data_IF_611645394793
#
_entry.id   IF_611645394793
#
_cell.length_a   1.000
_cell.length_b   1.000
_cell.length_c   1.000
_cell.angle_alpha   90.00
_cell.angle_beta   90.00
_cell.angle_gamma   90.00
#
_symmetry.space_group_name_H-M   'P 1'
#
loop_
_entity.id
_entity.type
_entity.pdbx_description
1 polymer ?
#
# COMPACT_ATOMS: atom_id res chain seq x y z
N UNK A 1 40.93 -4.74 12.26
CA UNK A 1 40.87 -4.29 13.70
C UNK A 1 39.75 -3.56 13.94
N UNK A 2 38.85 -3.21 14.91
CA UNK A 2 37.65 -2.80 14.92
C UNK A 2 37.53 -1.38 15.23
N UNK A 3 37.43 -0.86 13.64
CA UNK A 3 37.20 0.56 13.52
C UNK A 3 36.11 1.13 14.43
N UNK A 4 34.84 0.00 14.78
CA UNK A 4 33.69 0.54 15.97
C UNK A 4 34.20 1.10 17.47
N UNK A 5 35.69 -0.04 17.72
CA UNK A 5 36.42 0.31 19.25
C UNK A 5 37.11 1.66 19.07
N UNK A 6 37.62 1.92 17.95
CA UNK A 6 38.38 3.67 17.94
C UNK A 6 37.89 4.78 17.39
N UNK A 7 36.58 5.00 16.60
CA UNK A 7 35.66 6.01 16.64
C UNK A 7 34.49 6.13 17.31
N UNK A 8 34.21 5.30 17.75
CA UNK A 8 32.46 5.07 18.69
C UNK A 8 31.53 5.22 18.00
N UNK A 9 30.75 6.05 18.55
CA UNK A 9 29.17 6.16 17.44
C UNK A 9 29.64 7.82 16.49
N UNK A 10 31.06 8.20 16.31
CA UNK A 10 31.02 9.35 15.18
C UNK A 10 30.87 9.08 13.76
N UNK A 11 29.22 9.51 13.88
CA UNK A 11 29.45 9.01 12.14
C UNK A 11 30.19 9.86 11.45
N UNK A 12 30.70 11.11 11.58
CA UNK A 12 31.49 11.96 10.25
C UNK A 12 32.85 11.31 10.37
N UNK A 13 33.27 10.58 11.18
CA UNK A 13 34.43 9.70 11.15
C UNK A 13 34.54 8.40 10.21
N UNK A 14 33.08 7.68 10.72
CA UNK A 14 32.74 6.74 9.69
C UNK A 14 32.73 6.97 8.11
N UNK A 15 32.04 8.00 8.02
CA UNK A 15 31.27 8.70 6.35
C UNK A 15 33.02 8.82 6.13
N UNK A 16 34.30 8.99 6.35
CA UNK A 16 35.28 9.86 5.74
C UNK A 16 36.17 8.43 5.86
N UNK A 17 35.84 7.27 6.80
CA UNK A 17 36.79 5.98 6.63
C UNK A 17 36.14 5.13 5.56
N UNK A 18 34.98 5.25 4.58
CA UNK A 18 34.22 4.49 4.04
C UNK A 18 34.51 5.40 2.76
N UNK A 19 34.41 6.18 2.66
CA UNK A 19 34.72 7.37 1.65
C UNK A 19 36.41 7.02 1.01
N UNK A 20 37.29 7.16 2.05
CA UNK A 20 38.74 6.60 2.01
C UNK A 20 39.02 5.14 1.54
N UNK A 21 37.72 4.42 1.97
CA UNK A 21 38.08 2.57 1.69
C UNK A 21 37.56 2.36 0.08
N UNK A 22 36.38 3.15 0.02
CA UNK A 22 35.81 2.92 -1.75
C UNK A 22 36.99 3.71 -2.69
N UNK A 23 37.91 4.79 -2.19
CA UNK A 23 38.69 5.28 -3.41
C UNK A 23 39.95 4.22 -3.17
N UNK A 24 40.16 3.37 -2.56
CA UNK A 24 41.56 2.17 -2.61
C UNK A 24 40.90 0.98 -2.81
N UNK A 25 39.54 1.34 -3.89
CA UNK A 25 38.92 0.10 -4.42
C UNK A 25 39.35 -0.08 -5.98
N UNK A 26 39.37 -0.91 -6.50
CA UNK A 26 39.97 -1.51 -7.79
C UNK A 26 38.69 -1.21 -8.87
N UNK A 27 38.56 -0.41 -10.08
CA UNK A 27 37.51 -0.39 -10.44
C UNK A 27 36.09 -1.57 -10.77
N UNK A 28 36.89 -2.69 -10.78
CA UNK A 28 36.20 -3.88 -10.40
C UNK A 28 35.20 -4.37 -9.24
N UNK A 29 36.12 -4.08 -8.00
CA UNK A 29 35.31 -3.76 -6.98
C UNK A 29 33.86 -2.83 -6.42
N UNK A 30 34.42 -1.74 -6.98
CA UNK A 30 33.60 -0.73 -7.28
C UNK A 30 31.94 -0.74 -7.59
N UNK A 31 32.46 -1.39 -9.33
CA UNK A 31 31.46 -1.86 -10.07
C UNK A 31 30.69 -2.60 -9.33
N UNK A 32 31.18 -3.61 -8.45
CA UNK A 32 30.63 -4.76 -7.55
C UNK A 32 29.64 -4.05 -7.36
N UNK A 33 30.28 -3.19 -6.06
CA UNK A 33 29.54 -2.92 -4.87
C UNK A 33 28.37 -2.02 -5.45
N UNK A 34 28.99 -1.27 -6.36
CA UNK A 34 27.55 -0.35 -7.16
C UNK A 34 26.01 -1.15 -7.69
N UNK A 35 26.63 -2.20 -8.21
CA UNK A 35 25.85 -3.34 -8.70
C UNK A 35 24.81 -3.78 -7.65
N UNK A 36 25.08 -4.47 -6.72
CA UNK A 36 24.82 -5.13 -5.89
C UNK A 36 24.03 -3.65 -4.45
N UNK A 37 24.05 -2.31 -4.68
CA UNK A 37 23.39 -1.46 -4.00
C UNK A 37 22.51 -1.30 -4.74
N UNK A 38 22.54 -1.23 -6.47
CA UNK A 38 21.42 -0.84 -7.51
C UNK A 38 20.61 -1.86 -7.03
N UNK A 39 20.75 -3.32 -6.75
CA UNK A 39 20.26 -4.33 -7.11
C UNK A 39 19.21 -4.11 -5.85
N UNK A 40 19.49 -4.23 -4.68
CA UNK A 40 18.66 -3.91 -3.48
C UNK A 40 18.24 -2.40 -3.60
N UNK A 41 18.25 -1.61 -3.70
CA UNK A 41 17.30 -0.50 -4.61
C UNK A 41 16.41 -1.03 -5.42
N UNK A 42 16.63 -1.50 -6.41
CA UNK A 42 15.35 -1.92 -7.07
C UNK A 42 14.24 -2.93 -6.25
N UNK A 43 14.80 -3.72 -5.48
CA UNK A 43 14.20 -4.51 -4.89
C UNK A 43 13.26 -3.76 -3.93
N UNK A 44 13.88 -3.08 -3.14
CA UNK A 44 12.97 -1.92 -2.38
C UNK A 44 12.23 -1.22 -3.22
N UNK A 45 12.42 -0.62 -4.17
CA UNK A 45 11.37 0.18 -5.15
C UNK A 45 10.28 -0.59 -5.74
N UNK A 46 10.75 -2.17 -6.02
CA UNK A 46 9.38 -2.93 -5.94
C UNK A 46 8.53 -3.35 -5.39
N UNK A 47 9.15 -3.24 -3.93
CA UNK A 47 8.15 -4.08 -2.84
C UNK A 47 7.52 -2.94 -2.24
N UNK A 48 8.14 -1.39 -2.51
CA UNK A 48 7.24 -0.48 -2.19
C UNK A 48 6.06 -0.11 -2.86
N UNK A 49 6.38 -0.38 -4.42
CA UNK A 49 5.05 -0.29 -5.24
C UNK A 49 4.11 -1.26 -5.09
N UNK A 50 4.58 -2.34 -4.85
CA UNK A 50 3.35 -3.72 -4.59
C UNK A 50 2.86 -3.45 -2.89
N UNK A 51 3.40 -2.56 -1.88
CA UNK A 51 2.58 -2.24 -1.05
C UNK A 51 1.51 -1.02 -1.29
N UNK A 52 1.71 -0.23 -1.87
CA UNK A 52 1.15 0.96 -2.63
C UNK A 52 0.02 0.58 -3.46
N UNK A 53 0.11 -0.25 -4.85
CA UNK A 53 -0.87 -1.23 -4.94
C UNK A 53 -1.90 -1.90 -4.31
N UNK A 54 -1.04 -2.23 -3.15
CA UNK A 54 -1.88 -3.11 -2.24
C UNK A 54 -2.88 -2.25 -1.18
N UNK A 55 -2.51 -1.43 -0.84
CA UNK A 55 -3.21 -0.55 -0.25
C UNK A 55 -4.23 0.10 -0.92
N UNK A 56 -4.08 1.09 -2.61
CA UNK A 56 -4.63 1.18 -2.68
C UNK A 56 -5.85 0.57 -3.44
N UNK A 57 -5.90 -1.05 -3.57
CA UNK A 57 -6.55 -2.02 -4.25
C UNK A 57 -7.77 -2.33 -2.83
N UNK A 58 -6.91 -2.23 -1.55
CA UNK A 58 -7.45 -2.20 -0.33
C UNK A 58 -8.70 -1.46 -0.29
N UNK A 59 -8.63 -0.26 -0.41
CA UNK A 59 -9.43 0.90 0.06
C UNK A 59 -10.52 1.33 -1.17
N UNK A 60 -9.97 0.88 -2.30
CA UNK A 60 -10.62 0.94 -3.22
C UNK A 60 -11.86 -0.11 -3.05
N UNK A 61 -11.43 -1.78 -2.26
CA UNK A 61 -12.27 -2.71 -1.91
C UNK A 61 -13.00 -2.12 -1.05
N UNK A 62 -12.67 -1.48 -0.15
CA UNK A 62 -13.23 -0.65 1.26
C UNK A 62 -14.16 -0.16 0.57
N UNK A 63 -14.13 1.03 -0.05
CA UNK A 63 -14.69 1.94 0.02
C UNK A 63 -15.73 1.36 -0.81
N UNK A 64 -15.90 0.53 -2.23
CA UNK A 64 -16.91 -0.51 -2.69
C UNK A 64 -17.89 -1.17 -2.02
N UNK A 65 -17.26 -1.92 -0.58
CA UNK A 65 -18.11 -2.80 0.12
C UNK A 65 -18.88 -1.56 1.37
N UNK A 66 -18.13 -0.43 1.28
CA UNK A 66 -18.69 0.54 1.99
C UNK A 66 -20.32 0.90 1.36
N UNK A 67 -20.00 1.70 0.42
CA UNK A 67 -21.46 2.09 -0.79
C UNK A 67 -22.05 1.04 -0.84
N UNK A 68 -21.64 -0.22 -0.99
CA UNK A 68 -22.56 -1.51 -0.81
C UNK A 68 -23.52 -1.88 0.13
N UNK A 69 -22.84 -1.85 1.23
CA UNK A 69 -23.96 -1.94 2.75
C UNK A 69 -24.46 -0.80 2.94
N UNK A 70 -24.35 0.62 2.46
CA UNK A 70 -25.14 1.57 3.29
C UNK A 70 -26.28 1.78 1.91
N UNK A 71 -26.14 1.36 0.39
CA UNK A 71 -27.02 0.89 -0.19
C UNK A 71 -27.97 -0.32 0.47
N UNK A 72 -28.07 -0.74 0.98
CA UNK A 72 -28.83 -2.19 1.43
C UNK A 72 -29.06 -1.36 2.67
N UNK A 73 -28.82 -1.00 3.89
CA UNK A 73 -29.24 -0.30 4.65
C UNK A 73 -30.36 0.71 4.85
N UNK A 74 -30.07 1.71 3.63
CA UNK A 74 -30.91 2.80 3.26
C UNK A 74 -32.31 1.76 2.65
N UNK A 75 -31.85 0.95 1.67
CA UNK A 75 -32.91 0.28 1.26
C UNK A 75 -34.10 -0.46 2.14
N UNK A 76 -33.47 -1.77 3.11
CA UNK A 76 -33.93 -1.97 4.16
C UNK A 76 -35.03 -0.50 5.08
N UNK A 77 -34.23 0.83 5.82
CA UNK A 77 -35.02 1.30 5.98
C UNK A 77 -36.16 2.25 5.36
N UNK A 78 -36.09 2.15 4.45
CA UNK A 78 -36.83 2.74 2.99
C UNK A 78 -38.16 1.90 3.37
N UNK A 79 -38.07 0.46 2.92
CA UNK A 79 -38.95 -0.96 2.64
C UNK A 79 -39.68 -0.88 4.14
N UNK A 80 -39.14 -0.65 5.38
CA UNK A 80 -39.30 -0.63 6.65
C UNK A 80 -40.65 0.55 7.05
N UNK A 81 -39.94 1.58 6.17
CA UNK A 81 -41.12 3.18 6.05
C UNK A 81 -42.60 2.92 5.05
N UNK A 82 -42.87 1.89 4.16
CA UNK A 82 -43.65 1.60 3.75
C UNK A 82 -43.32 1.94 2.26
N UNK A 83 -41.94 2.24 2.01
CA UNK A 83 -41.67 2.61 0.68
C UNK A 83 -41.74 1.23 -0.30
N UNK A 84 -42.22 2.06 -1.89
CA UNK A 84 -42.24 0.69 -2.94
C UNK A 84 -41.14 0.51 -3.82
N UNK A 85 -41.28 -0.79 -3.94
CA UNK A 85 -39.60 -1.78 -4.35
C UNK A 85 -39.34 -0.66 -5.24
N UNK A 86 -40.10 -0.41 -6.38
CA UNK A 86 -39.91 0.66 -7.70
C UNK A 86 -38.78 1.94 -7.28
N UNK A 87 -39.75 2.67 -6.06
CA UNK A 87 -39.55 3.84 -5.51
C UNK A 87 -38.00 3.47 -4.85
N UNK A 88 -37.18 2.51 -4.19
CA UNK A 88 -36.56 2.08 -3.32
C UNK A 88 -35.24 1.66 -4.37
N UNK A 89 -35.59 1.14 -5.58
CA UNK A 89 -35.01 0.94 -6.68
C UNK A 89 -33.82 1.96 -7.37
N UNK A 90 -35.47 2.92 -7.16
CA UNK A 90 -34.88 4.28 -8.19
C UNK A 90 -33.59 5.48 -6.77
N UNK A 91 -33.83 4.99 -5.84
CA UNK A 91 -32.82 6.08 -4.94
C UNK A 91 -32.12 5.58 -4.77
N UNK A 92 -31.71 3.58 -4.63
CA UNK A 92 -30.86 3.43 -3.49
C UNK A 92 -29.88 2.93 -4.98
N UNK A 93 -30.39 2.83 -6.32
CA UNK A 93 -29.82 2.46 -7.90
C UNK A 93 -29.50 0.54 -7.62
N UNK A 94 -30.22 -0.15 -6.71
CA UNK A 94 -30.50 -1.30 -6.53
C UNK A 94 -31.33 -2.03 -7.40
N UNK A 95 -31.36 -3.18 -7.82
CA UNK A 95 -32.46 -3.96 -8.93
C UNK A 95 -33.40 -4.04 -8.27
N UNK A 96 -34.21 -4.58 -8.74
CA UNK A 96 -35.77 -4.84 -8.21
C UNK A 96 -35.31 -6.50 -7.74
N UNK A 97 -34.92 -6.92 -8.50
CA UNK A 97 -34.66 -8.47 -8.10
C UNK A 97 -33.84 -8.75 -6.49
N UNK A 98 -32.98 -7.42 -6.64
CA UNK A 98 -31.86 -7.34 -5.54
C UNK A 98 -32.62 -7.18 -3.81
N UNK A 99 -33.67 -5.99 -4.30
CA UNK A 99 -34.47 -5.62 -3.58
C UNK A 99 -35.35 -6.75 -2.37
N UNK A 100 -36.24 -7.11 -3.57
CA UNK A 100 -37.19 -8.44 -3.33
C UNK A 100 -36.48 -9.45 -2.23
N UNK A 101 -35.09 -9.80 -2.92
CA UNK A 101 -34.16 -10.72 -1.92
C UNK A 101 -33.85 -10.03 -0.02
N UNK A 102 -34.31 -8.84 -0.20
CA UNK A 102 -34.08 -7.91 1.12
C UNK A 102 -35.10 -8.27 2.58
N UNK A 103 -35.99 -8.89 1.63
CA UNK A 103 -37.67 -9.50 2.03
C UNK A 103 -37.82 -10.39 1.77
N UNK A 104 -37.49 -11.06 1.07
CA UNK A 104 -37.71 -12.18 1.64
C UNK A 104 -36.83 -13.41 2.36
#
# INVERSE_FOLDING_TARGET
ADLEKLIGSDLVIQTAYDALNQFNWSEQELLSYEQEVKRVRDNIAALEYQIDQAEARGEARGEAKGIAKEKIEIAKAMLLDGDSIEKVAKITGLTINDIQKLIS
#
